data_IF_951352631211
#
_entry.id   IF_951352631211
#
_cell.length_a   1.000
_cell.length_b   1.000
_cell.length_c   1.000
_cell.angle_alpha   90.00
_cell.angle_beta   90.00
_cell.angle_gamma   90.00
#
_symmetry.space_group_name_H-M   'P 1'
#
loop_
_entity.id
_entity.type
_entity.pdbx_description
1 polymer ?
#
# COMPACT_ATOMS: atom_id res chain seq x y z
N UNK A 1 -11.59 2.01 10.60
CA UNK A 1 -10.61 3.14 10.46
C UNK A 1 -11.89 4.36 10.96
N UNK A 2 -11.55 5.01 12.24
CA UNK A 2 -12.83 5.19 13.18
C UNK A 2 -12.71 7.27 12.67
N UNK A 3 -12.79 7.44 11.72
CA UNK A 3 -12.94 9.02 10.49
C UNK A 3 -13.87 8.64 9.42
N UNK A 4 -14.01 7.33 9.00
CA UNK A 4 -14.56 6.61 7.68
C UNK A 4 -15.98 6.55 8.27
N UNK A 5 -17.08 7.56 7.49
CA UNK A 5 -18.29 7.39 7.77
C UNK A 5 -18.89 5.82 7.60
N UNK A 6 -19.85 5.10 8.22
CA UNK A 6 -20.27 3.66 8.45
C UNK A 6 -20.85 3.52 7.10
N UNK A 7 -21.29 4.59 6.41
CA UNK A 7 -22.35 4.07 4.95
C UNK A 7 -21.39 3.60 3.90
N UNK A 8 -19.79 4.46 4.12
CA UNK A 8 -18.90 3.98 2.42
C UNK A 8 -18.58 2.74 2.88
N UNK A 9 -18.84 1.65 2.30
CA UNK A 9 -18.55 0.28 2.13
C UNK A 9 -16.95 0.29 1.41
N UNK A 10 -16.36 -0.19 2.57
CA UNK A 10 -14.91 -0.38 2.50
C UNK A 10 -14.23 -1.82 3.08
N UNK A 11 -12.93 -2.15 2.08
CA UNK A 11 -12.66 -3.20 2.48
C UNK A 11 -11.36 -3.04 2.73
N UNK A 12 -10.53 -3.52 3.68
CA UNK A 12 -8.80 -2.90 4.60
C UNK A 12 -8.36 -4.43 4.22
N UNK A 13 -7.07 -4.51 3.27
CA UNK A 13 -6.09 -5.49 3.12
C UNK A 13 -4.79 -4.86 3.67
N UNK A 14 -4.23 -5.87 4.65
CA UNK A 14 -3.43 -5.37 5.55
C UNK A 14 -1.66 -6.29 5.35
N UNK A 15 -0.93 -5.81 4.64
CA UNK A 15 0.12 -6.09 3.96
C UNK A 15 1.03 -6.57 5.58
N UNK A 16 1.80 -8.50 5.32
CA UNK A 16 2.89 -8.61 6.17
C UNK A 16 3.56 -9.36 5.47
N UNK A 17 4.47 -9.51 5.96
CA UNK A 17 5.70 -11.04 5.55
C UNK A 17 4.84 -12.03 5.18
N UNK A 18 5.12 -12.83 4.13
CA UNK A 18 4.38 -14.24 3.31
C UNK A 18 4.96 -15.08 4.38
N UNK A 19 5.80 -15.27 5.31
CA UNK A 19 6.10 -15.60 6.96
C UNK A 19 4.81 -15.81 7.92
N UNK A 20 4.58 -14.33 8.31
CA UNK A 20 3.70 -14.10 9.24
C UNK A 20 2.25 -13.98 8.36
N UNK A 21 1.77 -14.01 7.23
CA UNK A 21 0.22 -14.46 7.03
C UNK A 21 -0.15 -15.52 7.33
N UNK A 22 -1.24 -14.92 8.14
CA UNK A 22 -2.51 -15.93 7.73
C UNK A 22 -3.55 -16.20 6.32
N UNK A 23 -4.18 -17.58 6.43
CA UNK A 23 -4.57 -17.65 5.31
C UNK A 23 -6.09 -16.89 4.96
N UNK A 24 -6.75 -16.02 5.88
CA UNK A 24 -7.36 -14.91 5.58
C UNK A 24 -6.48 -13.74 5.28
N UNK A 25 -5.71 -13.14 5.87
CA UNK A 25 -4.82 -12.23 4.69
C UNK A 25 -3.93 -12.54 3.44
N UNK A 26 -3.90 -13.86 3.04
CA UNK A 26 -3.27 -13.91 1.63
C UNK A 26 -5.09 -13.65 1.17
N UNK A 27 -6.06 -14.15 1.66
CA UNK A 27 -7.64 -13.77 0.79
C UNK A 27 -7.56 -12.67 0.72
N UNK A 28 -7.86 -11.83 1.88
CA UNK A 28 -8.03 -10.33 1.36
C UNK A 28 -7.04 -9.42 0.78
N UNK A 29 -6.29 -10.15 0.39
CA UNK A 29 -4.43 -9.39 -0.12
C UNK A 29 -5.45 -10.13 -1.36
N UNK A 30 -5.42 -11.14 -2.03
CA UNK A 30 -6.35 -11.84 -3.42
C UNK A 30 -7.43 -10.83 -3.63
N UNK A 31 -8.01 -10.75 -2.96
CA UNK A 31 -9.55 -10.35 -3.51
C UNK A 31 -9.14 -8.89 -3.51
N UNK A 32 -8.82 -7.67 -2.52
CA UNK A 32 -8.91 -6.22 -2.72
C UNK A 32 -7.93 -6.05 -4.00
N UNK A 33 -7.12 -6.41 -4.65
CA UNK A 33 -6.96 -6.47 -6.01
C UNK A 33 -7.58 -6.05 -7.17
N UNK A 34 -9.15 -6.66 -7.37
CA UNK A 34 -10.15 -6.22 -8.29
C UNK A 34 -11.28 -5.69 -7.86
N UNK A 35 -11.36 -5.05 -8.63
CA UNK A 35 -12.98 -4.37 -8.28
C UNK A 35 -13.85 -5.04 -7.46
N UNK A 36 -14.67 -4.86 -6.42
CA UNK A 36 -15.60 -5.14 -5.62
C UNK A 36 -17.11 -3.83 -5.38
N UNK A 37 -17.00 -3.08 -5.97
CA UNK A 37 -17.95 -1.80 -5.94
C UNK A 37 -17.71 -1.38 -3.96
N UNK A 38 -16.66 -1.46 -3.84
CA UNK A 38 -16.67 -0.81 -2.66
C UNK A 38 -14.93 -0.27 -2.49
N UNK A 39 -14.59 0.89 -2.06
CA UNK A 39 -13.26 1.77 -1.58
C UNK A 39 -12.31 0.51 -0.90
N UNK A 40 -11.05 0.33 -1.43
CA UNK A 40 -10.30 -0.64 -1.28
C UNK A 40 -9.34 -0.03 -0.71
N UNK A 41 -8.79 -0.83 0.42
CA UNK A 41 -7.59 -0.04 1.27
C UNK A 41 -6.76 -0.85 1.69
N UNK A 42 -5.01 -0.61 0.71
CA UNK A 42 -4.03 -1.32 0.99
C UNK A 42 -3.48 -0.68 2.27
N UNK A 43 -2.88 -1.43 3.51
CA UNK A 43 -1.85 -1.07 4.21
C UNK A 43 -0.80 -1.66 4.40
N UNK A 44 0.04 -0.85 4.48
CA UNK A 44 1.19 -1.74 3.99
C UNK A 44 2.84 -0.96 4.51
N UNK A 45 3.63 -1.48 5.56
CA UNK A 45 4.82 -0.58 6.45
C UNK A 45 5.74 -0.59 5.42
N UNK A 46 6.46 0.92 5.54
CA UNK A 46 7.43 1.22 4.06
C UNK A 46 8.62 0.23 3.73
N UNK A 47 8.70 -0.55 5.07
CA UNK A 47 10.02 -1.77 5.02
C UNK A 47 9.95 -2.61 3.86
N UNK A 48 8.67 -2.73 4.17
CA UNK A 48 8.32 -3.92 2.70
C UNK A 48 8.63 -3.68 1.67
N UNK A 49 9.06 -2.22 1.26
CA UNK A 49 9.14 -1.98 0.00
C UNK A 49 10.90 -2.62 -0.70
N UNK A 50 11.75 -2.79 0.55
CA UNK A 50 12.94 -3.20 0.35
C UNK A 50 13.25 -4.92 -0.29
N UNK A 51 11.77 -5.60 -0.08
CA UNK A 51 11.49 -6.73 -0.61
C UNK A 51 10.79 -7.10 -2.10
N UNK A 52 11.49 -7.67 -2.66
CA UNK A 52 11.12 -7.99 -4.06
C UNK A 52 9.46 -8.41 -3.94
N UNK A 53 9.20 -9.35 -2.89
CA UNK A 53 7.90 -10.10 -2.73
C UNK A 53 7.14 -8.63 -2.61
N UNK A 54 7.17 -7.77 -1.57
CA UNK A 54 6.16 -7.08 -1.36
C UNK A 54 5.83 -5.88 -2.56
N UNK A 55 7.59 -5.33 -3.22
CA UNK A 55 7.41 -4.87 -4.64
C UNK A 55 6.75 -5.30 -5.86
N UNK A 56 6.64 -6.63 -5.86
CA UNK A 56 5.54 -7.00 -6.90
C UNK A 56 4.27 -6.91 -6.45
N UNK A 57 3.43 -7.28 -5.34
CA UNK A 57 2.46 -7.23 -5.03
C UNK A 57 1.71 -5.60 -5.15
N UNK A 58 2.74 -4.71 -4.44
CA UNK A 58 1.80 -3.38 -4.99
C UNK A 58 2.08 -2.98 -6.23
N UNK A 59 3.11 -3.00 -6.54
CA UNK A 59 3.00 -2.62 -8.21
C UNK A 59 1.66 -3.13 -9.01
N UNK A 60 1.56 -4.77 -8.71
CA UNK A 60 0.28 -5.05 -9.02
C UNK A 60 -0.84 -4.48 -8.89
N UNK A 61 -0.92 -4.24 -7.30
CA UNK A 61 -2.27 -3.68 -7.14
C UNK A 61 -2.49 -2.39 -7.76
N UNK A 62 -1.16 -1.31 -7.92
CA UNK A 62 -1.11 -0.34 -8.56
C UNK A 62 -1.80 -0.11 -9.93
N UNK A 63 -1.29 -0.87 -10.43
CA UNK A 63 -1.64 -1.02 -11.99
C UNK A 63 -3.12 -1.32 -12.60
N UNK A 64 -4.02 -2.09 -11.03
CA UNK A 64 -5.04 -3.02 -11.52
C UNK A 64 -6.54 -1.47 -10.55
N UNK A 65 -5.42 -0.59 -9.99
CA UNK A 65 -6.45 0.55 -9.47
C UNK A 65 -5.86 2.31 -9.61
N UNK A 66 -6.99 2.26 -9.61
CA UNK A 66 -7.21 3.72 -9.74
C UNK A 66 -6.37 4.68 -8.07
N UNK A 67 -5.02 4.52 -7.82
CA UNK A 67 -4.99 4.40 -6.63
C UNK A 67 -4.76 5.73 -6.08
N UNK A 68 -4.81 6.28 -4.87
CA UNK A 68 -4.16 7.70 -3.70
C UNK A 68 -3.04 6.70 -3.26
N UNK A 69 -2.18 6.92 -3.45
CA UNK A 69 -0.86 6.23 -2.67
C UNK A 69 -0.16 7.45 -1.67
N UNK A 70 -0.13 7.49 0.12
CA UNK A 70 -0.04 8.26 0.45
C UNK A 70 1.39 7.76 1.32
N UNK A 71 2.33 7.97 1.78
CA UNK A 71 2.83 7.55 2.67
C UNK A 71 3.40 8.77 3.75
N UNK A 72 3.09 8.02 5.03
CA UNK A 72 2.70 8.54 6.18
C UNK A 72 4.53 8.54 6.81
N UNK A 73 4.86 9.28 7.92
CA UNK A 73 6.05 9.63 7.97
C UNK A 73 7.25 9.45 7.26
N UNK A 74 7.58 10.44 6.05
CA UNK A 74 7.69 10.24 4.96
C UNK A 74 9.33 10.58 5.25
N UNK A 75 9.87 11.58 6.32
CA UNK A 75 11.18 11.17 6.66
C UNK A 75 12.09 9.77 6.74
N UNK A 76 11.42 8.79 6.39
CA UNK A 76 11.56 7.40 6.36
C UNK A 76 12.45 7.00 4.96
N UNK A 77 11.76 8.21 3.98
CA UNK A 77 12.62 8.04 2.69
C UNK A 77 12.54 9.04 2.35
N UNK A 78 13.69 9.81 3.28
CA UNK A 78 14.93 10.69 2.84
C UNK A 78 16.19 10.96 2.00
N UNK A 79 16.26 9.49 2.29
CA UNK A 79 17.84 8.97 1.76
C UNK A 79 17.51 8.59 0.55
N UNK A 80 18.02 8.99 -0.90
CA UNK A 80 17.82 8.72 -2.13
C UNK A 80 18.39 7.20 -2.56
N UNK A 81 19.77 7.29 -1.98
CA UNK A 81 20.56 5.90 -2.27
C UNK A 81 19.42 4.44 -1.87
N UNK A 82 19.00 4.83 -0.30
CA UNK A 82 18.42 3.60 -0.03
C UNK A 82 17.15 2.97 -0.70
N UNK A 83 17.33 1.56 -0.94
CA UNK A 83 16.54 0.38 -1.76
C UNK A 83 15.19 0.65 -1.71
N UNK A 84 14.51 0.99 -0.64
CA UNK A 84 13.25 1.49 -0.22
C UNK A 84 12.58 2.73 -0.71
N UNK A 85 13.44 4.05 -0.64
CA UNK A 85 13.43 5.08 -1.00
C UNK A 85 12.84 5.21 -2.78
N UNK A 86 14.44 4.43 -3.69
CA UNK A 86 14.27 3.96 -4.91
C UNK A 86 12.82 3.57 -5.57
N UNK A 87 12.75 2.38 -4.84
CA UNK A 87 11.70 2.00 -4.78
C UNK A 87 10.09 2.48 -4.09
N UNK A 88 10.06 3.43 -3.69
CA UNK A 88 9.06 4.10 -3.11
C UNK A 88 8.45 4.97 -4.13
N UNK A 89 9.76 5.94 -4.87
CA UNK A 89 9.51 6.53 -6.08
C UNK A 89 9.35 5.87 -7.33
N UNK A 90 9.77 4.85 -7.31
CA UNK A 90 9.71 3.73 -8.64
C UNK A 90 7.81 3.35 -8.97
N UNK A 91 7.02 3.08 -7.72
CA UNK A 91 6.17 2.63 -7.36
C UNK A 91 4.99 3.69 -7.65
N UNK A 92 5.49 4.84 -7.02
CA UNK A 92 4.48 6.63 -7.16
C UNK A 92 4.15 6.94 -8.36
N UNK A 93 4.98 6.67 -9.20
CA UNK A 93 4.99 6.63 -10.51
C UNK A 93 3.41 6.17 -11.46
N UNK A 94 3.05 5.18 -10.34
CA UNK A 94 1.77 3.94 -11.08
C UNK A 94 0.53 4.67 -10.20
N UNK A 95 0.86 5.23 -9.17
CA UNK A 95 -0.39 5.78 -8.54
C UNK A 95 -0.83 7.47 -9.00
N UNK A 96 -2.65 7.46 -9.28
CA UNK A 96 -2.72 9.00 -9.63
C UNK A 96 -2.87 10.14 -8.94
N UNK A 97 -3.03 9.77 -7.69
CA UNK A 97 -2.49 10.97 -6.82
C UNK A 97 -1.72 10.33 -5.74
N UNK A 98 -0.89 11.18 -5.23
CA UNK A 98 0.33 11.47 -4.52
C UNK A 98 0.13 12.18 -3.44
N UNK A 99 0.29 11.52 -1.78
CA UNK A 99 0.60 12.39 -0.57
C UNK A 99 1.55 12.28 -0.11
N UNK A 100 2.63 12.96 0.61
CA UNK A 100 3.31 13.01 1.30
C UNK A 100 3.00 13.40 3.05
N UNK A 101 3.18 12.58 3.79
CA UNK A 101 2.70 13.10 5.45
C UNK A 101 3.95 12.86 6.68
N UNK A 102 3.58 14.14 6.76
CA UNK A 102 5.44 14.32 8.29
C UNK A 102 4.84 15.17 8.89
N UNK A 103 5.52 14.54 10.82
CA UNK A 103 5.08 15.57 11.52
C UNK A 103 5.83 16.68 12.02
N UNK A 104 7.38 15.87 11.68
CA UNK A 104 8.52 17.09 11.18
C UNK A 104 8.14 19.03 11.01
#
# INVERSE_FOLDING_TARGET
PIHLPDEIPHTVAAWRAPSEMTKDDKKKLKDIIYPNGKLRILLMNIEALSGSVGIKYVTQFLHKNSTLLAIDESTTIKTPTASRTKNAIKISKLAKVRRIMTGS
#
